data_IF_310714912585
#
_entry.id   IF_310714912585
#
_cell.length_a   1.000
_cell.length_b   1.000
_cell.length_c   1.000
_cell.angle_alpha   90.00
_cell.angle_beta   90.00
_cell.angle_gamma   90.00
#
_symmetry.space_group_name_H-M   'P 1'
#
loop_
_entity.id
_entity.type
_entity.pdbx_description
1 polymer ?
#
# COMPACT_ATOMS: atom_id res chain seq x y z
N UNK A 1 21.14 15.27 13.57
CA UNK A 1 19.60 14.59 12.75
C UNK A 1 18.76 14.61 13.81
N UNK A 2 17.59 14.70 13.64
CA UNK A 2 16.37 14.28 14.71
C UNK A 2 16.23 13.40 14.68
N UNK A 3 16.55 12.15 15.82
CA UNK A 3 16.63 11.33 15.82
C UNK A 3 14.98 11.11 16.20
N UNK A 4 14.18 11.49 16.62
CA UNK A 4 12.70 11.68 17.22
C UNK A 4 11.97 11.52 15.96
N UNK A 5 12.08 12.49 14.84
CA UNK A 5 11.96 12.49 13.32
C UNK A 5 11.79 11.08 13.02
N UNK A 6 13.11 10.61 12.72
CA UNK A 6 13.54 9.22 12.14
C UNK A 6 12.96 8.16 13.37
N UNK A 7 12.35 8.28 14.48
CA UNK A 7 11.77 7.00 15.06
C UNK A 7 10.48 6.99 14.81
N UNK A 8 10.16 8.53 14.80
CA UNK A 8 8.55 8.68 14.27
C UNK A 8 8.23 8.05 12.69
N UNK A 9 9.14 7.85 11.31
CA UNK A 9 8.84 7.95 10.52
C UNK A 9 9.15 6.03 10.38
N UNK A 10 10.09 5.98 11.33
CA UNK A 10 9.73 3.91 11.24
C UNK A 10 8.52 3.41 11.77
N UNK A 11 7.94 4.17 12.87
CA UNK A 11 7.31 3.75 13.76
C UNK A 11 6.21 3.96 13.05
N UNK A 12 5.41 5.15 12.05
CA UNK A 12 4.48 4.68 11.18
C UNK A 12 4.75 3.90 10.01
N UNK A 13 5.67 3.34 9.60
CA UNK A 13 6.23 2.86 8.78
C UNK A 13 6.11 1.25 8.69
N UNK A 14 6.21 1.12 10.08
CA UNK A 14 6.05 -0.19 10.53
C UNK A 14 4.60 -0.26 10.51
N UNK A 15 4.01 0.62 11.42
CA UNK A 15 1.98 0.18 11.19
C UNK A 15 1.84 0.18 9.85
N UNK A 16 1.89 1.08 9.38
CA UNK A 16 1.76 1.20 7.64
C UNK A 16 1.97 -0.47 7.24
N UNK A 17 2.84 -1.12 7.62
CA UNK A 17 3.57 -2.19 6.64
C UNK A 17 2.57 -3.59 7.68
N UNK A 18 2.22 -3.33 8.62
CA UNK A 18 1.65 -4.69 9.71
C UNK A 18 -0.19 -4.71 9.00
N UNK A 19 -0.60 -2.90 9.06
CA UNK A 19 -2.20 -3.06 8.24
C UNK A 19 -1.93 -3.50 6.98
N UNK A 20 -1.13 -3.69 6.22
CA UNK A 20 -1.20 -4.05 4.87
C UNK A 20 -0.72 -5.79 4.77
N UNK A 21 -0.13 -6.01 5.91
CA UNK A 21 -0.29 -7.15 5.53
C UNK A 21 -1.28 -8.35 6.33
N UNK A 22 -2.07 -7.39 7.18
CA UNK A 22 -3.70 -7.94 7.52
C UNK A 22 -4.66 -8.30 6.97
N UNK A 23 -4.37 -6.90 5.85
CA UNK A 23 -4.80 -6.81 5.10
C UNK A 23 -5.26 -7.50 3.60
N UNK A 24 -4.46 -7.48 3.20
CA UNK A 24 -3.44 -9.09 2.01
C UNK A 24 -4.02 -9.99 2.81
N UNK A 25 -3.66 -10.62 3.59
CA UNK A 25 -4.16 -11.98 4.23
C UNK A 25 -5.14 -12.23 4.59
N UNK A 26 -6.06 -11.00 4.64
CA UNK A 26 -7.88 -11.05 4.61
C UNK A 26 -8.14 -11.39 3.60
N UNK A 27 -7.82 -10.73 2.35
CA UNK A 27 -7.87 -11.02 1.35
C UNK A 27 -8.05 -12.48 0.57
N UNK A 28 -7.01 -12.41 1.17
CA UNK A 28 -6.11 -14.41 0.53
C UNK A 28 -7.30 -15.08 1.48
N UNK A 29 -7.67 -14.88 3.06
CA UNK A 29 -8.41 -16.29 3.45
C UNK A 29 -9.86 -16.05 2.89
N UNK A 30 -10.33 -14.99 2.54
CA UNK A 30 -11.62 -14.60 2.10
C UNK A 30 -11.99 -15.13 0.89
N UNK A 31 -10.83 -15.30 -0.18
CA UNK A 31 -10.57 -16.01 -0.85
C UNK A 31 -10.73 -17.79 -1.56
N UNK A 32 -9.74 -17.93 -0.21
CA UNK A 32 -9.49 -19.75 0.31
C UNK A 32 -10.97 -20.13 0.65
N UNK A 33 -11.91 -19.11 1.42
CA UNK A 33 -12.82 -19.77 1.79
C UNK A 33 -14.04 -19.43 1.84
N UNK A 34 -14.59 -18.49 0.45
CA UNK A 34 -15.90 -17.94 0.20
C UNK A 34 -15.81 -18.69 -1.30
N UNK A 35 -17.09 -18.80 -1.41
CA UNK A 35 -17.35 -19.47 -2.76
C UNK A 35 -17.83 -18.38 -3.41
N UNK A 36 -18.12 -17.22 -2.80
CA UNK A 36 -18.39 -15.85 -3.34
C UNK A 36 -17.32 -14.81 -3.81
N UNK A 37 -17.62 -14.22 -4.73
CA UNK A 37 -17.10 -13.09 -5.33
C UNK A 37 -16.39 -12.27 -3.98
N UNK A 38 -14.81 -11.81 -3.79
CA UNK A 38 -14.68 -11.46 -2.64
C UNK A 38 -13.54 -10.23 -3.28
N UNK A 39 -14.39 -9.30 -4.36
CA UNK A 39 -13.74 -8.08 -5.26
C UNK A 39 -13.55 -7.34 -3.88
N UNK A 40 -14.64 -6.83 -3.01
CA UNK A 40 -14.09 -5.81 -2.57
C UNK A 40 -12.77 -5.41 -1.39
N UNK A 41 -12.78 -6.95 -0.54
CA UNK A 41 -11.72 -7.63 -0.16
C UNK A 41 -10.16 -7.45 -0.63
N UNK A 42 -10.06 -8.06 -1.67
CA UNK A 42 -8.94 -7.77 -2.83
C UNK A 42 -8.50 -6.41 -2.90
N UNK A 43 -9.94 -5.54 -3.71
CA UNK A 43 -9.42 -4.40 -3.60
C UNK A 43 -8.85 -3.79 -2.60
N UNK A 44 -9.62 -3.85 -1.38
CA UNK A 44 -9.22 -3.04 -0.44
C UNK A 44 -7.83 -3.29 0.36
N UNK A 45 -7.61 -4.69 -0.10
CA UNK A 45 -6.02 -4.94 -0.11
C UNK A 45 -5.24 -4.15 -0.97
N UNK A 46 -5.54 -4.00 -2.49
CA UNK A 46 -4.74 -3.81 -2.96
C UNK A 46 -4.77 -2.18 -2.55
N UNK A 47 -5.60 -1.65 -2.88
CA UNK A 47 -5.15 -0.17 -2.64
C UNK A 47 -4.32 0.54 -1.64
N UNK A 48 -4.42 -0.72 0.11
CA UNK A 48 -4.23 0.25 1.06
C UNK A 48 -2.49 -0.52 0.84
N UNK A 49 -2.00 -1.66 0.52
CA UNK A 49 -0.79 -2.40 0.16
C UNK A 49 0.28 -1.35 -0.44
N UNK A 50 -0.92 -0.97 -1.70
CA UNK A 50 0.28 -0.10 -2.77
C UNK A 50 0.36 0.81 -2.03
N UNK A 51 -0.83 1.84 -1.73
CA UNK A 51 -0.89 3.05 -1.41
C UNK A 51 0.49 3.53 0.44
N UNK A 52 -0.10 2.33 0.98
CA UNK A 52 1.36 2.11 2.29
C UNK A 52 2.63 2.25 1.90
N UNK A 53 3.06 0.86 0.65
CA UNK A 53 4.05 0.68 0.15
C UNK A 53 4.43 2.36 -0.37
N UNK A 54 3.75 3.34 -0.66
CA UNK A 54 4.18 4.38 -1.62
C UNK A 54 4.10 5.29 0.09
N UNK A 55 3.86 5.46 0.68
CA UNK A 55 4.30 5.98 1.91
C UNK A 55 5.25 6.01 2.68
N UNK A 56 5.61 4.64 2.73
CA UNK A 56 6.99 3.67 3.84
C UNK A 56 7.95 4.13 2.69
N UNK A 57 8.39 4.18 1.24
CA UNK A 57 9.29 4.72 0.89
C UNK A 57 9.47 5.80 0.32
N UNK A 58 8.46 6.64 0.65
CA UNK A 58 8.49 8.30 0.53
C UNK A 58 9.58 8.91 1.73
N UNK A 59 8.99 7.76 3.07
CA UNK A 59 9.66 8.37 3.97
C UNK A 59 11.37 7.67 3.88
N UNK A 60 11.80 6.32 3.11
CA UNK A 60 13.28 6.31 3.32
C UNK A 60 13.67 6.79 2.56
N UNK A 61 13.17 7.49 1.42
CA UNK A 61 13.94 8.50 0.39
C UNK A 61 14.41 9.90 0.97
N UNK A 62 13.43 10.31 1.86
CA UNK A 62 13.39 11.57 2.99
C UNK A 62 14.37 11.34 4.08
N UNK A 63 14.70 10.03 4.51
CA UNK A 63 15.62 9.08 5.71
C UNK A 63 17.15 9.58 4.63
N UNK A 64 17.12 8.80 3.76
CA UNK A 64 18.36 9.01 2.56
C UNK A 64 18.77 9.92 2.73
N UNK A 65 17.89 11.22 2.22
CA UNK A 65 18.43 12.68 2.06
C UNK A 65 18.72 12.43 0.78
N UNK A 66 20.01 13.55 -0.05
CA UNK A 66 19.72 13.28 -1.24
C UNK A 66 20.63 12.17 -2.02
N UNK A 67 20.92 11.60 -1.11
CA UNK A 67 21.49 9.99 -1.89
C UNK A 67 19.64 9.21 -2.36
N UNK A 68 18.91 9.48 -1.54
CA UNK A 68 17.70 8.61 -2.14
C UNK A 68 16.97 9.13 -3.47
N UNK A 69 17.51 10.19 -3.78
CA UNK A 69 17.21 10.54 -5.51
C UNK A 69 17.96 10.19 -6.68
N UNK A 70 19.13 9.75 -5.90
CA UNK A 70 20.37 8.96 -6.58
C UNK A 70 20.17 8.18 -7.71
N UNK A 71 20.35 7.71 -8.62
CA UNK A 71 20.26 7.05 -10.08
C UNK A 71 21.65 5.96 -9.33
N UNK A 72 20.74 4.59 -9.04
CA UNK A 72 21.77 3.66 -8.43
C UNK A 72 21.43 2.84 -7.02
N UNK A 73 20.90 4.02 -6.67
CA UNK A 73 20.52 3.75 -4.66
C UNK A 73 19.48 3.05 -4.81
N UNK A 74 19.22 1.88 -4.07
CA UNK A 74 18.43 0.82 -4.16
C UNK A 74 17.11 1.79 -3.47
N UNK A 75 16.68 2.36 -2.96
CA UNK A 75 15.82 3.41 -2.48
C UNK A 75 15.05 4.19 -3.58
N UNK A 76 15.56 4.61 -4.51
CA UNK A 76 15.30 5.35 -5.94
C UNK A 76 14.85 4.27 -6.41
N UNK A 77 15.14 3.31 -6.77
CA UNK A 77 14.97 2.50 -7.40
C UNK A 77 13.26 1.76 -7.16
N UNK A 78 13.33 1.63 -5.87
CA UNK A 78 12.08 1.17 -5.20
C UNK A 78 10.65 2.06 -5.35
N UNK A 79 11.08 3.42 -5.67
CA UNK A 79 10.36 4.47 -5.33
C UNK A 79 9.39 3.82 -6.48
N UNK A 80 10.25 4.33 -7.68
CA UNK A 80 9.96 3.83 -9.27
C UNK A 80 9.05 3.25 -9.40
N UNK A 81 9.10 1.91 -9.29
CA UNK A 81 8.79 0.36 -8.67
C UNK A 81 7.28 0.03 -7.83
N UNK A 82 7.55 1.14 -7.13
CA UNK A 82 6.58 1.08 -6.08
C UNK A 82 5.15 1.76 -7.08
N UNK A 83 5.97 3.34 -7.39
CA UNK A 83 5.24 4.25 -7.91
C UNK A 83 4.21 3.70 -9.16
N UNK A 84 4.07 2.77 -9.72
CA UNK A 84 3.89 1.84 -10.76
C UNK A 84 3.06 1.17 -10.67
N UNK A 85 3.03 0.56 -9.25
CA UNK A 85 1.76 -0.08 -8.74
C UNK A 85 0.66 0.00 -8.28
N UNK A 86 0.46 1.32 -8.07
CA UNK A 86 -0.49 2.26 -7.79
C UNK A 86 -1.65 2.01 -8.97
N UNK A 87 -0.78 1.93 -10.33
CA UNK A 87 -1.26 1.71 -11.81
C UNK A 87 -1.30 0.50 -12.31
N UNK A 88 -0.83 -0.39 -12.03
CA UNK A 88 -0.61 -1.42 -12.38
C UNK A 88 -2.03 -1.92 -12.17
N UNK A 89 -2.96 -2.72 -13.24
CA UNK A 89 -3.46 -4.04 -12.76
C UNK A 89 -4.94 -3.50 -12.11
N UNK A 90 -5.39 -1.99 -12.64
CA UNK A 90 -6.48 -1.69 -11.85
C UNK A 90 -5.52 -0.63 -11.14
N UNK A 91 -5.91 1.01 -11.37
CA UNK A 91 -5.63 2.31 -10.45
C UNK A 91 -6.04 2.19 -9.04
N UNK A 92 -5.53 3.47 -8.65
CA UNK A 92 -5.85 3.60 -7.05
C UNK A 92 -7.62 3.68 -7.02
N UNK A 93 -7.84 5.15 -8.25
CA UNK A 93 -8.66 4.93 -8.35
C UNK A 93 -9.87 4.08 -8.76
N UNK A 94 -9.56 3.15 -9.53
CA UNK A 94 -10.63 2.05 -9.97
C UNK A 94 -10.68 1.10 -8.80
N UNK A 95 -9.63 0.76 -7.82
CA UNK A 95 -9.78 0.05 -6.48
C UNK A 95 -11.22 0.72 -5.81
N UNK A 96 -11.25 2.14 -5.66
CA UNK A 96 -12.15 2.82 -5.12
C UNK A 96 -13.14 2.78 -5.69
N UNK A 97 -13.56 2.64 -6.90
CA UNK A 97 -15.30 2.19 -7.47
C UNK A 97 -15.57 1.34 -7.12
N UNK A 98 -14.34 -0.04 -7.55
CA UNK A 98 -15.37 -1.50 -7.27
C UNK A 98 -15.20 -1.49 -5.28
N UNK A 99 -14.74 -0.89 -4.59
CA UNK A 99 -15.35 -1.11 -3.13
C UNK A 99 -16.71 0.09 -3.31
N UNK A 100 -16.55 0.64 -3.56
CA UNK A 100 -17.90 1.68 -3.70
C UNK A 100 -18.87 0.79 -4.14
N UNK A 101 -18.99 0.01 -5.12
CA UNK A 101 -20.05 -0.82 -5.67
C UNK A 101 -20.16 -2.11 -4.41
N UNK A 102 -19.28 -2.70 -4.09
CA UNK A 102 -19.36 -3.92 -2.74
C UNK A 102 -20.66 -2.51 -1.49
N UNK A 103 -20.16 -1.92 -1.07
CA UNK A 103 -20.52 -0.96 -0.37
C UNK A 103 -22.43 -1.14 -0.83
N UNK A 104 -22.67 -0.64 -2.29
CA UNK A 104 -23.82 -0.44 -2.60
C UNK A 104 -24.77 -1.57 -2.19
N UNK A 105 -24.06 -2.91 -2.44
CA UNK A 105 -24.43 -4.05 -2.61
C UNK A 105 -25.00 -4.61 -1.42
N UNK A 106 -24.07 -4.01 -0.36
CA UNK A 106 -24.39 -4.16 1.08
C UNK A 106 -25.45 -3.47 1.89
N UNK A 107 -25.77 -2.44 1.06
CA UNK A 107 -27.16 -1.25 1.48
C UNK A 107 -28.29 -1.91 0.88
N UNK A 108 -28.50 -2.50 -0.48
CA UNK A 108 -29.06 -2.77 -1.22
C UNK A 108 -29.54 -4.14 -1.31
#
# INVERSE_FOLDING_TARGET
IDQQQIAAYLADSATDLDAARLMVFRAAHARDTSSARVSSEVAMGKLFATEAAQRIIDRAVQIHGGLGVTRGVPVERLYREIRALRIYEGTSEIQRVVISAGLKKRQG
#
